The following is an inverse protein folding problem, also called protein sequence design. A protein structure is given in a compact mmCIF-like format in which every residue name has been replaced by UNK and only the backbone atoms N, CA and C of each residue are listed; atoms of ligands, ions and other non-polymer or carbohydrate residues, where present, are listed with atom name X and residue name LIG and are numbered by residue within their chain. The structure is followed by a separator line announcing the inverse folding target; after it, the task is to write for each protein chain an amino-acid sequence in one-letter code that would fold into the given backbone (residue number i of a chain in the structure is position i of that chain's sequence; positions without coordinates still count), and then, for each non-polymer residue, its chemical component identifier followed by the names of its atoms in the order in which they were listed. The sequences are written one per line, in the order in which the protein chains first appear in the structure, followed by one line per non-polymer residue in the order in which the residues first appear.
data_IF_597152769125
#
_entry.id   IF_597152769125
#
_cell.length_a   1.000
_cell.length_b   1.000
_cell.length_c   1.000
_cell.angle_alpha   90.00
_cell.angle_beta   90.00
_cell.angle_gamma   90.00
#
_symmetry.space_group_name_H-M   'P 1'
#
loop_
_entity.id
_entity.type
_entity.pdbx_description
1 polymer ?
#
# COMPACT_ATOMS: atom_id res chain seq x y z
N UNK A 1 49.88 32.21 -52.71
CA UNK A 1 48.15 31.97 -53.08
C UNK A 1 47.66 31.90 -51.42
N UNK A 2 46.80 32.13 -50.73
CA UNK A 2 46.69 33.00 -49.44
C UNK A 2 47.15 31.55 -48.10
N UNK A 3 47.90 32.21 -46.94
CA UNK A 3 47.72 31.94 -46.17
C UNK A 3 45.62 31.73 -45.13
N UNK A 4 45.59 30.86 -44.57
CA UNK A 4 43.94 30.45 -44.33
C UNK A 4 43.94 30.00 -42.61
N UNK A 5 44.76 30.93 -42.07
CA UNK A 5 43.66 31.05 -40.57
C UNK A 5 42.31 30.86 -40.09
N UNK A 6 41.81 30.07 -39.76
CA UNK A 6 40.40 29.72 -39.32
C UNK A 6 40.67 29.59 -37.91
N UNK A 7 40.64 29.80 -36.73
CA UNK A 7 40.21 29.58 -35.33
C UNK A 7 39.01 28.97 -34.89
N UNK A 8 39.23 28.17 -34.39
CA UNK A 8 38.43 27.43 -32.82
C UNK A 8 36.60 27.87 -32.99
N UNK A 9 35.97 26.41 -33.39
CA UNK A 9 35.27 26.16 -31.91
C UNK A 9 35.57 24.63 -31.56
N UNK A 10 36.15 24.74 -30.63
CA UNK A 10 35.79 23.08 -29.43
C UNK A 10 34.54 23.15 -29.37
N UNK A 11 33.85 22.08 -29.73
CA UNK A 11 32.41 21.74 -28.95
C UNK A 11 33.07 21.03 -27.68
N UNK A 12 33.14 21.83 -26.59
CA UNK A 12 32.94 20.87 -25.70
C UNK A 12 31.80 20.28 -25.27
N UNK A 13 31.70 18.87 -25.63
CA UNK A 13 30.55 17.91 -25.27
C UNK A 13 30.02 18.03 -24.04
N UNK A 14 28.78 18.45 -23.96
CA UNK A 14 28.13 18.43 -22.97
C UNK A 14 27.64 16.88 -22.50
N UNK A 15 28.36 16.27 -22.31
CA UNK A 15 28.18 14.70 -22.47
C UNK A 15 28.38 14.27 -20.94
N UNK A 16 28.93 15.32 -19.92
CA UNK A 16 28.89 15.32 -18.36
C UNK A 16 27.60 15.53 -17.92
N UNK A 17 27.01 16.69 -18.20
CA UNK A 17 25.71 16.70 -17.96
C UNK A 17 24.46 16.10 -18.09
N UNK A 18 24.50 15.15 -19.56
CA UNK A 18 23.80 14.32 -19.90
C UNK A 18 23.80 13.24 -19.24
N UNK A 19 24.77 12.73 -19.03
CA UNK A 19 25.59 11.39 -18.19
C UNK A 19 24.69 11.82 -16.53
N UNK A 20 24.80 12.73 -15.79
CA UNK A 20 24.35 13.17 -14.73
C UNK A 20 22.79 13.28 -14.13
N UNK A 21 22.09 13.86 -15.39
CA UNK A 21 20.78 13.94 -15.64
C UNK A 21 20.18 12.65 -15.71
N UNK A 22 20.55 11.96 -16.40
CA UNK A 22 20.34 10.48 -16.38
C UNK A 22 21.00 9.30 -15.74
N UNK A 23 22.05 9.66 -14.86
CA UNK A 23 22.28 8.93 -13.87
C UNK A 23 20.87 9.07 -12.17
N UNK A 24 20.66 10.92 -11.98
CA UNK A 24 19.42 10.70 -11.50
C UNK A 24 18.34 10.39 -11.83
N UNK A 25 17.89 10.33 -12.97
CA UNK A 25 16.33 9.90 -13.46
C UNK A 25 16.39 8.17 -12.61
N UNK A 26 17.75 7.33 -13.10
CA UNK A 26 17.60 5.92 -12.92
C UNK A 26 17.68 5.86 -11.22
N UNK A 27 18.44 7.06 -10.73
CA UNK A 27 18.17 6.92 -9.09
C UNK A 27 17.05 6.96 -8.19
N UNK A 28 16.13 8.38 -9.09
CA UNK A 28 14.86 8.73 -8.42
C UNK A 28 13.87 6.93 -8.76
N UNK A 29 14.22 6.09 -10.27
CA UNK A 29 13.46 5.22 -10.39
C UNK A 29 14.13 3.77 -9.57
N UNK A 30 14.92 3.77 -9.09
CA UNK A 30 15.26 2.79 -7.98
C UNK A 30 14.82 3.33 -6.46
N UNK A 31 14.95 4.77 -6.57
CA UNK A 31 14.02 4.88 -5.14
C UNK A 31 12.66 4.41 -4.86
N UNK A 32 11.64 5.22 -6.03
CA UNK A 32 10.21 4.59 -6.55
C UNK A 32 10.28 3.11 -6.59
N UNK A 33 10.73 2.57 -6.98
CA UNK A 33 10.51 0.88 -7.19
C UNK A 33 11.16 0.45 -5.60
N UNK A 34 11.49 0.47 -4.86
CA UNK A 34 12.19 0.33 -3.88
C UNK A 34 10.81 0.95 -2.86
N UNK A 35 10.28 2.06 -2.63
CA UNK A 35 9.19 2.39 -2.11
C UNK A 35 8.19 1.71 -2.07
N UNK A 36 7.87 1.52 -3.70
CA UNK A 36 6.81 0.49 -3.43
C UNK A 36 7.29 -1.12 -2.94
N UNK A 37 8.52 -1.48 -3.16
CA UNK A 37 8.59 -2.75 -2.74
C UNK A 37 8.13 -3.22 -1.15
N UNK A 38 8.90 -2.05 -0.62
CA UNK A 38 8.86 -1.69 0.82
C UNK A 38 6.99 -1.86 1.19
N UNK A 39 6.07 -0.95 0.31
CA UNK A 39 4.81 -0.97 0.92
C UNK A 39 4.28 -1.86 0.36
N UNK A 40 4.70 -3.08 -0.14
CA UNK A 40 4.36 -4.49 -0.95
C UNK A 40 4.45 -5.62 0.53
N UNK A 41 5.93 -5.41 0.79
CA UNK A 41 6.57 -5.84 1.91
C UNK A 41 6.26 -5.97 3.23
N UNK A 42 5.35 -4.45 3.45
CA UNK A 42 4.96 -3.94 5.12
C UNK A 42 3.30 -4.38 5.20
N UNK A 43 3.12 -4.53 3.69
CA UNK A 43 1.50 -5.15 3.79
C UNK A 43 0.89 -5.46 4.84
N UNK A 44 1.31 -6.92 4.81
CA UNK A 44 0.86 -8.00 5.32
C UNK A 44 0.72 -7.58 6.79
N UNK A 45 1.60 -7.12 7.41
CA UNK A 45 1.52 -6.57 8.70
C UNK A 45 0.98 -5.54 8.74
N UNK A 46 0.72 -4.70 7.95
CA UNK A 46 -0.08 -3.51 8.32
C UNK A 46 -1.73 -4.03 8.37
N UNK A 47 -2.04 -5.13 7.87
CA UNK A 47 -3.26 -5.63 7.28
C UNK A 47 -3.49 -6.28 8.62
N UNK A 48 -2.92 -7.66 9.41
CA UNK A 48 -3.21 -8.20 10.53
C UNK A 48 -3.03 -7.03 11.82
N UNK A 49 -2.19 -5.74 11.20
CA UNK A 49 -2.38 -5.13 12.43
C UNK A 49 -3.63 -4.65 12.90
N UNK A 50 -3.93 -3.98 11.51
CA UNK A 50 -5.63 -3.20 11.31
C UNK A 50 -6.13 -4.28 11.93
N UNK A 51 -6.35 -4.98 11.75
CA UNK A 51 -8.08 -6.72 11.84
C UNK A 51 -7.22 -7.35 13.72
N UNK A 52 -5.71 -6.99 13.94
CA UNK A 52 -6.08 -7.22 15.46
C UNK A 52 -6.79 -5.74 16.19
N UNK A 53 -6.13 -4.77 16.07
CA UNK A 53 -7.02 -3.88 16.15
C UNK A 53 -8.38 -3.37 16.21
N UNK A 54 -9.11 -3.76 15.44
CA UNK A 54 -10.39 -3.68 15.03
C UNK A 54 -11.35 -5.13 16.11
N UNK A 55 -10.50 -6.28 16.28
CA UNK A 55 -11.00 -7.22 17.05
C UNK A 55 -10.59 -6.64 18.87
N UNK A 56 -9.66 -6.08 18.82
CA UNK A 56 -9.53 -5.41 20.50
C UNK A 56 -10.82 -4.02 20.54
N UNK A 57 -11.07 -3.22 19.55
CA UNK A 57 -12.27 -2.18 20.15
C UNK A 57 -12.92 -3.04 19.89
N UNK A 58 -13.71 -3.60 19.22
CA UNK A 58 -15.31 -4.73 19.67
C UNK A 58 -15.08 -5.61 20.52
N UNK A 59 -14.21 -5.84 20.94
CA UNK A 59 -14.08 -6.82 22.13
C UNK A 59 -13.88 -5.35 23.62
N UNK A 60 -13.50 -4.17 23.46
CA UNK A 60 -13.80 -3.13 24.60
C UNK A 60 -14.89 -3.07 24.39
N UNK A 61 -15.60 -2.29 23.09
CA UNK A 61 -16.57 -2.25 23.19
C UNK A 61 -17.74 -3.49 24.01
N UNK A 62 -17.74 -4.48 23.25
CA UNK A 62 -18.48 -5.62 23.98
C UNK A 62 -18.45 -5.50 25.69
N UNK A 63 -17.23 -5.57 26.21
CA UNK A 63 -16.98 -5.39 27.75
C UNK A 63 -17.82 -4.16 28.52
N UNK A 64 -17.77 -3.32 27.47
CA UNK A 64 -18.55 -2.21 28.13
C UNK A 64 -19.76 -2.02 28.09
N UNK A 65 -20.51 -2.67 27.48
CA UNK A 65 -22.27 -2.80 27.28
C UNK A 65 -22.38 -3.01 28.95
N UNK A 66 -23.38 -2.86 29.47
CA UNK A 66 -23.35 -3.41 31.28
C UNK A 66 -24.59 -4.59 30.74
N UNK A 67 -25.55 -4.30 29.78
CA UNK A 67 -26.63 -4.69 29.47
C UNK A 67 -26.56 -6.05 29.08
N UNK A 68 -25.60 -6.29 28.23
CA UNK A 68 -25.41 -7.96 27.48
C UNK A 68 -24.78 -9.05 28.34
N UNK A 69 -25.69 -9.82 28.48
CA UNK A 69 -25.45 -11.26 29.14
C UNK A 69 -23.87 -11.75 28.89
N UNK A 70 -23.47 -12.51 29.96
CA UNK A 70 -21.55 -13.43 29.30
C UNK A 70 -22.19 -14.04 28.21
N UNK A 71 -23.84 -14.99 28.04
CA UNK A 71 -23.48 -15.50 26.73
C UNK A 71 -23.23 -15.02 25.64
N UNK A 72 -24.22 -13.54 25.75
CA UNK A 72 -24.62 -12.65 24.74
C UNK A 72 -23.14 -12.01 23.84
N UNK A 73 -22.10 -11.88 25.31
CA UNK A 73 -20.50 -11.99 24.52
C UNK A 73 -20.17 -12.98 24.42
N UNK A 74 -20.21 -14.20 24.72
CA UNK A 74 -19.66 -14.95 23.93
C UNK A 74 -19.69 -15.61 22.65
N UNK A 75 -21.33 -14.96 22.59
CA UNK A 75 -21.78 -15.36 20.73
C UNK A 75 -21.05 -14.43 20.16
N UNK A 76 -20.92 -12.81 20.20
CA UNK A 76 -20.79 -11.86 19.09
C UNK A 76 -19.10 -11.89 19.39
N UNK A 77 -18.24 -12.20 20.22
CA UNK A 77 -16.92 -12.93 20.08
C UNK A 77 -16.62 -13.85 19.15
N UNK A 78 -17.59 -15.13 19.78
CA UNK A 78 -17.30 -16.32 18.52
C UNK A 78 -17.84 -15.63 16.83
N UNK A 79 -18.83 -14.66 16.85
CA UNK A 79 -19.29 -14.43 15.11
C UNK A 79 -18.04 -13.44 14.76
N UNK A 80 -17.42 -12.34 15.43
CA UNK A 80 -16.97 -11.59 15.30
C UNK A 80 -15.20 -12.57 14.55
N UNK A 81 -14.85 -13.82 15.48
CA UNK A 81 -13.93 -14.57 15.21
C UNK A 81 -14.24 -15.50 13.80
N UNK A 82 -15.81 -15.71 13.41
CA UNK A 82 -15.78 -16.25 12.63
C UNK A 82 -15.60 -15.39 11.04
N UNK A 83 -15.96 -14.46 10.95
CA UNK A 83 -16.16 -14.04 9.66
C UNK A 83 -15.40 -12.73 10.17
N UNK A 84 -14.06 -12.74 10.55
CA UNK A 84 -12.54 -11.69 10.73
C UNK A 84 -11.73 -11.98 9.18
N UNK A 85 -12.19 -12.62 8.93
CA UNK A 85 -11.37 -13.16 7.05
C UNK A 85 -12.31 -12.80 5.97
N UNK A 86 -13.86 -13.42 6.27
CA UNK A 86 -14.68 -12.41 5.49
C UNK A 86 -14.65 -11.15 5.37
N UNK A 87 -14.59 -10.36 6.48
CA UNK A 87 -14.57 -8.71 6.24
C UNK A 87 -13.51 -7.90 6.37
N UNK A 88 -11.86 -8.66 5.74
CA UNK A 88 -10.66 -8.58 5.09
C UNK A 88 -11.11 -8.92 4.08
N UNK A 89 -11.62 -10.02 3.63
CA UNK A 89 -11.76 -10.22 2.31
C UNK A 89 -12.56 -9.04 1.40
N UNK A 90 -13.56 -8.61 2.03
CA UNK A 90 -14.73 -7.85 1.51
C UNK A 90 -13.69 -6.37 1.57
N UNK A 91 -13.09 -6.24 2.35
CA UNK A 91 -12.15 -4.89 2.49
C UNK A 91 -11.38 -5.04 1.01
N UNK A 92 -10.96 -5.92 0.46
CA UNK A 92 -9.55 -6.26 -0.21
C UNK A 92 -10.67 -6.12 -1.74
N UNK A 93 -11.83 -6.44 -2.21
CA UNK A 93 -12.74 -6.62 -3.48
C UNK A 93 -12.70 -5.42 -3.39
N UNK A 94 -12.72 -5.21 -5.19
CA UNK A 94 -13.23 -4.01 -5.67
C UNK A 94 -15.12 -3.74 -5.61
N UNK A 95 -15.45 -2.69 -6.39
CA UNK A 95 -16.98 -2.48 -6.22
C UNK A 95 -17.14 -3.40 -6.93
N UNK A 96 -17.34 -4.01 -7.96
CA UNK A 96 -17.64 -4.63 -8.90
C UNK A 96 -17.50 -6.40 -8.26
N UNK A 97 -16.72 -6.75 -6.97
CA UNK A 97 -16.64 -8.37 -6.45
C UNK A 97 -17.64 -7.94 -5.44
N UNK A 98 -17.64 -6.67 -4.61
CA UNK A 98 -18.43 -6.08 -3.44
C UNK A 98 -19.79 -6.73 -3.97
N UNK A 99 -20.55 -6.06 -5.18
CA UNK A 99 -21.77 -6.03 -5.79
C UNK A 99 -22.18 -7.34 -5.95
N UNK A 100 -21.12 -8.66 -6.39
CA UNK A 100 -21.41 -9.63 -6.63
C UNK A 100 -21.69 -10.84 -5.41
N UNK A 101 -20.64 -10.15 -4.46
CA UNK A 101 -20.83 -11.03 -3.02
C UNK A 101 -22.34 -10.54 -2.60
N UNK A 102 -22.08 -9.43 -2.41
CA UNK A 102 -23.81 -8.95 -1.77
C UNK A 102 -24.89 -9.62 -2.48
N UNK A 103 -24.62 -10.09 -3.79
CA UNK A 103 -25.74 -10.51 -3.80
C UNK A 103 -25.87 -12.07 -3.82
N UNK A 104 -24.80 -12.70 -3.27
CA UNK A 104 -24.86 -14.11 -2.87
C UNK A 104 -25.44 -14.46 -1.26
N UNK A 105 -24.94 -13.30 -0.74
CA UNK A 105 -25.35 -13.36 0.99
C UNK A 105 -26.62 -12.56 0.94
N UNK A 106 -27.92 -12.01 0.21
CA UNK A 106 -29.08 -11.40 0.13
C UNK A 106 -29.92 -11.91 -0.75
#
# INVERSE_FOLDING_TARGET
MSDGKARLSGSKRKRGSQREGELKVIHMALECMNDQLRTIAEWPARTLTNDTHVCQEFLRLLRKMPNLSSLDRALCQRELMSHIDDMRGFVEMTDDERKNFCRVLL
#
